data_IF_807553548509
#
_entry.id   IF_807553548509
#
_cell.length_a   1.000
_cell.length_b   1.000
_cell.length_c   1.000
_cell.angle_alpha   90.00
_cell.angle_beta   90.00
_cell.angle_gamma   90.00
#
_symmetry.space_group_name_H-M   'P 1'
#
loop_
_entity.id
_entity.type
_entity.pdbx_description
1 polymer ?
#
# COMPACT_ATOMS: atom_id res chain seq x y z
N UNK A 1 19.33 -4.89 -9.46
CA UNK A 1 19.51 -3.55 -9.10
C UNK A 1 18.17 -3.33 -8.10
N UNK A 2 18.44 -3.18 -6.92
CA UNK A 2 17.26 -3.49 -5.90
C UNK A 2 15.97 -2.15 -6.12
N UNK A 3 14.75 -2.38 -5.55
CA UNK A 3 13.63 -1.78 -6.05
C UNK A 3 13.92 -0.72 -5.39
N UNK A 4 14.31 -0.72 -4.39
CA UNK A 4 14.44 0.86 -3.32
C UNK A 4 15.26 1.73 -4.12
N UNK A 5 16.71 1.24 -4.35
CA UNK A 5 17.28 1.81 -5.07
C UNK A 5 17.19 2.87 -6.23
N UNK A 6 16.13 1.85 -7.13
CA UNK A 6 15.36 2.84 -8.35
C UNK A 6 14.67 3.59 -7.83
N UNK A 7 13.63 4.00 -6.80
CA UNK A 7 13.03 4.77 -6.16
C UNK A 7 13.68 5.54 -5.77
N UNK A 8 14.31 5.32 -4.70
CA UNK A 8 15.34 6.62 -4.38
C UNK A 8 16.51 7.60 -5.45
N UNK A 9 16.51 6.90 -6.40
CA UNK A 9 17.09 7.65 -7.67
C UNK A 9 16.04 8.89 -8.52
N UNK A 10 14.86 7.91 -8.61
CA UNK A 10 13.84 8.37 -9.39
C UNK A 10 13.54 9.75 -8.43
N UNK A 11 12.80 9.61 -6.88
CA UNK A 11 12.76 10.33 -6.53
C UNK A 11 13.91 11.83 -6.29
N UNK A 12 15.11 11.36 -5.88
CA UNK A 12 15.82 12.56 -6.04
C UNK A 12 16.08 13.15 -7.29
N UNK A 13 15.20 12.96 -8.48
CA UNK A 13 15.12 13.50 -9.69
C UNK A 13 14.13 14.06 -9.92
N UNK A 14 13.08 14.12 -9.27
CA UNK A 14 11.86 14.37 -9.96
C UNK A 14 10.78 13.82 -8.76
N UNK A 15 10.83 14.56 -7.70
CA UNK A 15 10.48 14.56 -6.25
C UNK A 15 8.73 14.81 -6.35
N UNK A 16 8.64 15.65 -7.10
CA UNK A 16 7.09 16.72 -8.08
C UNK A 16 6.48 15.18 -8.58
N UNK A 17 7.10 14.72 -9.10
CA UNK A 17 6.36 13.23 -10.19
C UNK A 17 5.33 12.74 -8.61
N UNK A 18 5.45 12.53 -7.84
CA UNK A 18 5.16 11.41 -6.47
C UNK A 18 3.43 12.62 -5.95
N UNK A 19 3.72 13.31 -6.40
CA UNK A 19 2.80 14.78 -6.22
C UNK A 19 1.16 13.90 -6.39
N UNK A 20 1.08 13.39 -8.19
CA UNK A 20 0.12 12.52 -8.21
C UNK A 20 -0.29 11.20 -7.53
N UNK A 21 0.49 10.32 -7.10
CA UNK A 21 -0.36 9.58 -6.30
C UNK A 21 -1.70 8.79 -5.62
N UNK A 22 -1.71 9.81 -5.15
CA UNK A 22 -3.20 10.09 -4.32
C UNK A 22 -4.55 9.91 -5.31
N UNK A 23 -4.35 10.30 -7.28
CA UNK A 23 -5.16 10.35 -7.78
C UNK A 23 -5.60 8.51 -8.19
N UNK A 24 -4.14 8.32 -8.33
CA UNK A 24 -4.28 6.22 -8.57
C UNK A 24 -4.95 5.49 -7.29
N UNK A 25 -5.80 5.91 -6.19
CA UNK A 25 -6.21 5.83 -5.35
C UNK A 25 -8.12 6.84 -5.21
N UNK A 26 -7.93 7.63 -6.27
CA UNK A 26 -9.04 8.00 -6.31
C UNK A 26 -9.36 9.48 -4.99
N UNK A 27 -8.03 9.45 -4.34
CA UNK A 27 -8.02 10.29 -3.24
C UNK A 27 -7.73 11.83 -4.02
N UNK A 28 -7.91 12.90 -3.93
CA UNK A 28 -8.02 14.62 -3.79
C UNK A 28 -7.37 14.92 -2.52
N UNK A 29 -7.30 14.72 -1.43
CA UNK A 29 -6.88 14.70 -0.61
C UNK A 29 -4.88 15.10 -0.47
N UNK A 30 -4.20 15.95 -0.29
CA UNK A 30 -3.17 15.81 0.54
C UNK A 30 -2.43 15.39 1.00
N UNK A 31 -3.29 14.51 2.13
CA UNK A 31 -2.66 13.73 3.14
C UNK A 31 -3.82 12.66 3.20
N UNK A 32 -3.03 11.08 3.40
CA UNK A 32 -4.15 10.18 3.72
C UNK A 32 -3.62 9.37 4.65
N UNK A 33 -4.87 9.44 5.37
CA UNK A 33 -3.85 8.60 6.92
C UNK A 33 -4.26 6.54 6.24
N UNK A 34 -3.66 6.00 6.49
CA UNK A 34 -4.03 4.49 6.15
C UNK A 34 -3.44 3.74 7.46
N UNK A 35 -4.05 2.38 7.47
CA UNK A 35 -3.72 1.71 8.41
C UNK A 35 -2.53 0.83 7.69
N UNK A 36 -1.29 0.81 8.36
CA UNK A 36 -0.29 0.19 7.79
C UNK A 36 -0.02 -1.15 8.27
N UNK A 37 1.06 -1.73 7.56
CA UNK A 37 1.16 -3.23 8.37
C UNK A 37 1.71 -3.88 8.72
N UNK A 38 2.12 -2.97 10.06
CA UNK A 38 2.55 -2.61 11.43
C UNK A 38 1.71 -3.05 11.94
N UNK A 39 0.48 -2.50 12.06
CA UNK A 39 -0.91 -2.14 12.78
C UNK A 39 -1.22 -0.72 13.12
N UNK A 40 -0.18 -0.09 12.82
CA UNK A 40 -0.41 1.43 13.11
C UNK A 40 -0.87 2.19 11.83
N UNK A 41 -1.53 3.63 12.29
CA UNK A 41 -2.45 4.81 11.55
C UNK A 41 -1.00 5.60 11.12
N UNK A 42 -1.04 5.22 9.63
CA UNK A 42 0.27 6.39 9.49
C UNK A 42 -0.30 7.48 8.05
N UNK A 43 0.12 8.36 8.31
CA UNK A 43 -0.24 9.50 7.52
C UNK A 43 1.08 9.11 6.03
N UNK A 44 0.71 9.27 5.29
CA UNK A 44 1.38 9.89 3.70
C UNK A 44 1.39 11.13 3.44
N UNK A 45 2.51 11.51 3.82
CA UNK A 45 3.19 12.57 3.41
C UNK A 45 4.32 12.79 2.11
N UNK A 46 3.47 13.81 1.16
CA UNK A 46 4.48 13.85 -0.33
C UNK A 46 5.40 14.47 0.09
N UNK A 47 6.16 14.81 1.30
CA UNK A 47 7.25 15.94 1.59
C UNK A 47 8.46 15.22 2.23
N UNK A 48 8.23 13.47 2.35
CA UNK A 48 8.92 12.45 3.02
C UNK A 48 8.92 11.90 2.02
N UNK A 49 10.51 11.01 1.44
CA UNK A 49 10.68 10.06 0.54
C UNK A 49 9.97 9.39 0.97
N UNK A 50 10.68 8.52 2.07
CA UNK A 50 10.21 7.44 3.09
C UNK A 50 8.77 6.88 3.23
N UNK A 51 7.84 7.78 3.79
CA UNK A 51 6.91 7.96 3.65
C UNK A 51 5.61 7.35 1.78
N UNK A 52 6.63 8.27 0.84
CA UNK A 52 6.22 7.46 0.02
C UNK A 52 6.51 6.57 -0.43
N UNK A 53 7.89 6.28 -0.40
CA UNK A 53 7.98 4.39 -0.51
C UNK A 53 7.23 3.47 0.12
N UNK A 54 7.24 3.47 1.35
CA UNK A 54 6.39 2.76 2.10
C UNK A 54 4.68 3.05 1.54
N UNK A 55 4.21 4.07 1.18
CA UNK A 55 3.03 3.47 0.65
C UNK A 55 2.61 3.15 -1.10
N UNK A 56 4.29 3.73 -0.84
CA UNK A 56 3.83 2.59 -2.75
C UNK A 56 3.79 0.95 -2.64
N UNK A 57 4.23 0.46 -1.77
CA UNK A 57 4.33 -0.44 -1.17
C UNK A 57 3.56 -1.34 -0.87
N UNK A 58 2.62 -0.37 0.56
CA UNK A 58 1.87 -1.05 1.24
C UNK A 58 0.17 -0.58 0.78
N UNK A 59 0.09 0.40 -0.42
CA UNK A 59 -0.62 0.24 -1.41
C UNK A 59 -1.20 -1.06 -2.19
N UNK A 60 0.42 -1.34 -2.59
CA UNK A 60 0.39 -2.48 -3.44
C UNK A 60 0.25 -1.80 -4.66
N UNK A 61 0.64 -0.39 -5.03
CA UNK A 61 0.76 0.09 -5.94
C UNK A 61 2.00 0.09 -6.68
N UNK A 62 2.98 -0.25 -6.32
CA UNK A 62 4.39 -0.75 -6.71
C UNK A 62 4.20 -2.04 -7.77
N UNK A 63 3.48 -3.25 -6.95
CA UNK A 63 3.44 -4.23 -7.97
C UNK A 63 2.76 -4.27 -8.88
N UNK A 64 1.21 -3.43 -8.39
CA UNK A 64 -0.25 -3.22 -9.66
C UNK A 64 0.11 -2.39 -11.16
N UNK A 65 1.10 -1.47 -10.54
CA UNK A 65 0.92 -0.43 -11.79
C UNK A 65 2.64 -0.08 -12.37
N UNK A 66 3.39 -0.34 -11.25
CA UNK A 66 4.88 0.01 -11.82
C UNK A 66 5.65 -1.62 -12.15
N UNK A 67 5.44 -2.46 -11.47
CA UNK A 67 6.57 -3.93 -11.40
C UNK A 67 5.81 -4.38 -12.40
N UNK A 68 4.22 -5.02 -12.40
CA UNK A 68 3.52 -5.82 -12.81
C UNK A 68 2.77 -4.92 -13.67
N UNK A 69 2.98 -5.56 -15.28
CA UNK A 69 2.10 -5.06 -16.62
C UNK A 69 0.44 -5.02 -16.52
N UNK A 70 0.20 -4.63 -15.53
CA UNK A 70 -1.45 -5.05 -15.61
C UNK A 70 -1.71 -3.80 -15.75
N UNK A 71 -1.43 -2.91 -15.57
CA UNK A 71 -1.76 -1.63 -16.43
C UNK A 71 -0.66 -1.53 -17.67
N UNK A 72 -0.73 -0.88 -18.63
CA UNK A 72 -0.04 -1.24 -19.61
C UNK A 72 0.50 0.37 -19.49
N UNK A 73 -0.40 1.32 -19.22
CA UNK A 73 -0.20 3.25 -19.12
C UNK A 73 -0.29 3.80 -18.01
N UNK A 74 0.54 4.35 -17.11
CA UNK A 74 0.19 4.90 -15.75
C UNK A 74 -0.98 6.57 -16.38
N UNK A 75 -0.85 6.55 -17.31
CA UNK A 75 -1.71 7.78 -17.97
C UNK A 75 -3.29 7.37 -18.40
N UNK A 76 -3.04 6.14 -19.30
CA UNK A 76 -4.79 5.56 -19.02
C UNK A 76 -5.40 5.05 -17.65
N UNK A 77 -4.45 4.91 -16.95
CA UNK A 77 -5.18 4.47 -15.58
C UNK A 77 -5.46 5.72 -14.88
N UNK A 78 -4.59 6.91 -14.84
CA UNK A 78 -5.41 8.35 -14.29
C UNK A 78 -6.09 8.83 -14.57
N UNK A 79 -6.48 8.62 -16.43
CA UNK A 79 -7.48 8.94 -16.93
C UNK A 79 -8.85 8.58 -17.03
N UNK A 80 -8.99 7.16 -16.57
CA UNK A 80 -9.95 5.80 -16.71
C UNK A 80 -9.98 5.77 -18.26
N UNK A 81 -8.86 5.72 -19.05
CA UNK A 81 -9.67 5.47 -20.20
C UNK A 81 -9.31 3.70 -20.89
N UNK A 82 -8.66 3.59 -20.07
CA UNK A 82 -8.49 1.53 -19.96
C UNK A 82 -10.29 1.35 -19.55
N UNK A 83 -10.83 0.46 -20.79
CA UNK A 83 -11.88 -0.19 -20.07
C UNK A 83 -12.37 -0.98 -18.60
N UNK A 84 -13.09 -0.87 -18.25
CA UNK A 84 -13.16 -1.84 -16.61
C UNK A 84 -12.18 -1.00 -15.66
N UNK A 85 -11.62 0.48 -16.27
CA UNK A 85 -11.11 0.94 -15.26
C UNK A 85 -11.46 2.65 -14.63
N UNK A 86 -12.99 2.35 -14.36
CA UNK A 86 -13.45 3.37 -14.16
C UNK A 86 -13.10 3.65 -12.15
N UNK A 87 -13.34 4.85 -12.13
CA UNK A 87 -13.29 5.69 -10.74
C UNK A 87 -13.86 4.50 -9.66
N UNK A 88 -14.98 3.48 -10.15
CA UNK A 88 -15.46 2.81 -9.38
C UNK A 88 -14.20 1.40 -8.77
N UNK A 89 -13.10 0.95 -9.96
CA UNK A 89 -11.98 0.16 -9.61
C UNK A 89 -11.38 0.47 -8.86
N UNK A 90 -10.98 2.17 -9.32
CA UNK A 90 -10.27 2.55 -8.00
C UNK A 90 -10.37 2.59 -6.72
N UNK A 91 -11.89 2.78 -6.46
CA UNK A 91 -12.46 2.38 -5.19
C UNK A 91 -12.33 1.64 -4.56
N UNK A 92 -12.65 0.63 -5.05
CA UNK A 92 -12.70 -0.93 -5.24
C UNK A 92 -11.08 -1.46 -4.38
N UNK A 93 -10.36 -0.56 -5.00
CA UNK A 93 -8.85 -0.70 -4.85
C UNK A 93 -8.51 -0.60 -3.11
N UNK A 94 -9.23 0.75 -2.65
CA UNK A 94 -8.87 1.14 -1.54
C UNK A 94 -9.61 -0.17 -0.42
N UNK A 95 -10.93 -0.42 -0.98
CA UNK A 95 -11.69 -1.42 -0.28
C UNK A 95 -10.78 -2.88 -0.03
N UNK A 96 -10.13 -3.33 -1.34
CA UNK A 96 -9.33 -4.54 -1.09
C UNK A 96 -8.00 -4.19 -0.18
N UNK A 97 -7.66 -3.31 -0.39
CA UNK A 97 -6.03 -2.57 0.50
C UNK A 97 -6.44 -3.17 2.39
N UNK A 98 -8.05 -2.56 2.22
CA UNK A 98 -8.14 -2.48 3.69
C UNK A 98 -8.73 -3.67 4.45
N UNK A 99 -9.37 -4.55 3.39
CA UNK A 99 -9.70 -6.02 3.60
C UNK A 99 -8.56 -6.99 3.66
N UNK A 100 -7.26 -6.31 3.45
CA UNK A 100 -6.24 -7.17 3.69
C UNK A 100 -5.44 -6.76 4.73
N UNK A 101 -5.52 -5.48 5.03
CA UNK A 101 -4.97 -5.16 6.64
C UNK A 101 -5.82 -5.74 7.69
N UNK A 102 -7.14 -5.78 7.34
CA UNK A 102 -7.88 -6.38 8.36
C UNK A 102 -7.73 -7.72 8.44
N UNK A 103 -7.37 -9.02 7.21
CA UNK A 103 -6.58 -10.37 7.84
C UNK A 103 -5.70 -10.68 8.16
N UNK A 104 -4.67 -9.23 7.98
CA UNK A 104 -3.18 -9.71 8.40
C UNK A 104 -3.28 -9.59 9.61
N UNK A 105 -4.08 -8.94 10.35
CA UNK A 105 -4.39 -8.06 11.88
C UNK A 105 -4.94 -9.73 12.72
N UNK A 106 -5.97 -10.10 11.67
CA UNK A 106 -6.76 -11.07 12.69
C UNK A 106 -6.02 -12.33 12.17
N UNK A 107 -4.89 -12.72 11.45
CA UNK A 107 -3.98 -13.97 11.36
C UNK A 107 -3.16 -13.66 12.32
N UNK A 108 -2.28 -12.59 12.63
CA UNK A 108 -1.18 -12.33 13.53
C UNK A 108 -2.06 -12.53 15.06
N UNK A 109 -3.03 -11.66 15.42
CA UNK A 109 -4.11 -11.99 16.50
C UNK A 109 -4.11 -13.87 17.02
N UNK A 110 -4.00 -14.36 15.86
CA UNK A 110 -5.03 -15.91 16.11
C UNK A 110 -3.27 -16.65 16.47
N UNK A 111 -2.53 -16.26 15.54
CA UNK A 111 -1.21 -16.99 15.63
C UNK A 111 -0.66 -16.48 17.00
N UNK A 112 -0.73 -15.31 17.61
CA UNK A 112 -0.55 -15.10 19.16
C UNK A 112 -1.10 -16.09 20.15
N UNK A 113 -2.64 -15.83 19.93
CA UNK A 113 -3.27 -17.00 20.55
C UNK A 113 -3.04 -18.21 20.72
N UNK A 114 -2.47 -18.77 19.74
CA UNK A 114 -1.96 -20.05 19.71
C UNK A 114 -0.92 -20.47 19.84
N UNK A 115 0.15 -19.55 20.22
CA UNK A 115 1.03 -19.92 20.72
C UNK A 115 1.27 -19.34 22.25
N UNK A 116 0.30 -18.43 22.70
CA UNK A 116 0.16 -18.44 24.35
C UNK A 116 -0.43 -19.39 25.25
N UNK A 117 -1.44 -20.16 24.30
CA UNK A 117 -1.89 -21.46 24.60
C UNK A 117 -1.29 -22.60 24.85
N UNK A 118 0.14 -22.68 23.77
CA UNK A 118 0.91 -23.62 23.68
C UNK A 118 2.08 -23.27 24.96
N UNK A 119 1.93 -22.13 25.30
CA UNK A 119 3.26 -21.77 26.94
C UNK A 119 2.67 -22.15 27.48
N UNK A 120 1.47 -22.08 27.63
CA UNK A 120 0.43 -22.87 29.65
C UNK A 120 0.57 -24.21 29.63
N UNK A 121 1.01 -24.54 28.65
CA UNK A 121 0.48 -26.24 28.83
C UNK A 121 2.13 -26.76 28.89
N UNK A 122 3.06 -26.07 29.20
CA UNK A 122 4.75 -26.57 29.63
C UNK A 122 5.23 -26.01 31.18
N UNK A 123 4.29 -25.77 32.07
CA UNK A 123 4.45 -25.70 33.10
C UNK A 123 3.39 -26.54 34.34
N UNK A 124 3.14 -27.70 33.46
CA UNK A 124 2.99 -29.10 34.54
C UNK A 124 3.48 -30.04 33.92
N UNK A 125 4.71 -30.06 34.74
CA UNK A 125 5.62 -31.06 34.70
C UNK A 125 6.14 -31.30 36.07
#
# INVERSE_FOLDING_TARGET
MNSKKKFERLYSQRAESFDILPLFISSRNKQIEYWSSDGEAKKYGFDKKETVFDFLVESGLRENLFMNNRYKNVLDYILGLEVGLSSNDKKNYTGTWMMNQIANLLKETISHSERSALQGNNRCE
#
